data_IF_031641175696
#
_entry.id   IF_031641175696
#
_cell.length_a   1.000
_cell.length_b   1.000
_cell.length_c   1.000
_cell.angle_alpha   90.00
_cell.angle_beta   90.00
_cell.angle_gamma   90.00
#
_symmetry.space_group_name_H-M   'P 1'
#
loop_
_entity.id
_entity.type
_entity.pdbx_description
1 polymer ?
#
# COMPACT_ATOMS: atom_id res chain seq x y z
N UNK A 1 -18.02 34.00 56.30
CA UNK A 1 -17.19 33.42 55.39
C UNK A 1 -17.24 32.45 54.60
N UNK A 2 -17.88 32.69 53.35
CA UNK A 2 -18.29 31.58 52.19
C UNK A 2 -17.01 31.07 51.31
N UNK A 3 -16.23 29.96 51.23
CA UNK A 3 -15.21 30.16 50.61
C UNK A 3 -16.13 29.28 49.34
N UNK A 4 -15.42 30.11 48.49
CA UNK A 4 -15.76 29.13 46.94
C UNK A 4 -14.75 28.55 46.31
N UNK A 5 -15.26 27.42 46.41
CA UNK A 5 -14.11 26.20 45.67
C UNK A 5 -14.20 26.09 44.11
N UNK A 6 -13.20 27.08 43.34
CA UNK A 6 -13.27 26.97 42.19
C UNK A 6 -12.59 25.20 41.75
N UNK A 7 -13.64 24.46 41.51
CA UNK A 7 -12.83 23.27 40.49
C UNK A 7 -12.20 23.71 39.06
N UNK A 8 -10.93 22.98 39.50
CA UNK A 8 -10.06 23.26 38.36
C UNK A 8 -10.74 22.07 37.42
N UNK A 9 -11.40 22.21 36.44
CA UNK A 9 -11.67 21.19 35.22
C UNK A 9 -10.26 20.87 34.56
N UNK A 10 -9.96 19.45 34.70
CA UNK A 10 -8.40 19.21 33.92
C UNK A 10 -9.30 18.85 32.57
N UNK A 11 -9.33 19.45 31.49
CA UNK A 11 -9.30 18.98 29.99
C UNK A 11 -8.50 17.48 29.69
N UNK A 12 -8.66 16.93 30.07
CA UNK A 12 -7.71 15.37 29.60
C UNK A 12 -8.17 15.66 27.75
N UNK A 13 -6.94 16.15 27.03
CA UNK A 13 -6.97 16.01 25.87
C UNK A 13 -6.46 14.52 25.12
N UNK A 14 -7.39 14.11 25.25
CA UNK A 14 -7.27 12.48 24.65
C UNK A 14 -6.29 12.58 23.20
N UNK A 15 -4.81 12.65 22.97
CA UNK A 15 -4.44 12.01 21.73
C UNK A 15 -5.16 10.95 21.28
N UNK A 16 -5.83 11.51 20.45
CA UNK A 16 -6.23 9.92 19.72
C UNK A 16 -5.03 10.17 18.86
N UNK A 17 -5.00 8.48 18.77
CA UNK A 17 -3.69 7.71 18.00
C UNK A 17 -4.43 7.85 16.32
N UNK A 18 -3.69 9.19 15.80
CA UNK A 18 -4.38 9.55 14.60
C UNK A 18 -3.45 8.19 13.26
N UNK A 19 -4.31 7.62 12.66
CA UNK A 19 -4.41 7.39 11.49
C UNK A 19 -3.77 7.98 10.34
N UNK A 20 -3.04 7.49 9.16
CA UNK A 20 -3.09 7.87 8.32
C UNK A 20 -3.49 7.27 7.08
N UNK A 21 -4.00 8.10 5.86
CA UNK A 21 -4.35 7.64 4.56
C UNK A 21 -2.92 7.97 3.81
N UNK A 22 -2.49 7.65 2.78
CA UNK A 22 -1.47 7.60 2.07
C UNK A 22 -2.14 7.21 0.36
N UNK A 23 -2.45 7.77 -0.56
CA UNK A 23 -2.90 7.72 -1.57
C UNK A 23 -1.92 8.23 -2.66
N UNK A 24 -1.54 7.22 -3.68
CA UNK A 24 -0.61 7.35 -4.89
C UNK A 24 -1.71 6.86 -5.94
N UNK A 25 -1.67 7.77 -7.11
CA UNK A 25 -2.16 7.82 -8.43
C UNK A 25 -0.92 7.31 -9.24
N UNK A 26 -1.28 6.18 -10.45
CA UNK A 26 0.11 5.55 -11.21
C UNK A 26 -0.18 6.18 -12.56
N UNK A 27 -0.51 6.86 -13.38
CA UNK A 27 -0.95 6.69 -14.97
C UNK A 27 0.19 5.94 -15.45
N UNK A 28 -0.14 5.04 -16.38
CA UNK A 28 0.81 3.70 -17.07
C UNK A 28 0.06 3.83 -18.55
N UNK A 29 1.22 4.18 -19.04
CA UNK A 29 0.86 3.94 -20.96
C UNK A 29 0.81 2.17 -21.23
N UNK A 30 -0.21 1.48 -20.37
CA UNK A 30 -0.30 0.19 -20.61
C UNK A 30 -2.02 -0.11 -20.73
N UNK A 31 -2.23 -1.19 -21.78
CA UNK A 31 -3.52 -1.63 -21.24
C UNK A 31 -3.84 -2.23 -19.75
N UNK A 32 -5.20 -1.88 -19.58
CA UNK A 32 -5.56 -1.53 -17.90
C UNK A 32 -5.53 -2.97 -17.68
N UNK A 33 -6.21 -4.12 -18.55
CA UNK A 33 -6.08 -5.47 -18.77
C UNK A 33 -4.49 -6.69 -18.47
N UNK A 34 -3.64 -5.65 -18.99
CA UNK A 34 -2.51 -6.56 -18.83
C UNK A 34 -1.77 -5.77 -17.09
N UNK A 35 -2.10 -4.59 -16.71
CA UNK A 35 -1.52 -3.91 -16.05
C UNK A 35 -2.17 -4.80 -14.93
N UNK A 36 -3.76 -5.06 -14.40
CA UNK A 36 -4.21 -5.92 -13.50
C UNK A 36 -3.63 -7.27 -13.34
N UNK A 37 -3.67 -7.96 -14.60
CA UNK A 37 -2.78 -9.36 -14.47
C UNK A 37 -1.44 -9.25 -13.70
N UNK A 38 -0.55 -7.79 -13.89
CA UNK A 38 0.45 -7.96 -13.23
C UNK A 38 0.30 -7.69 -11.77
N UNK A 39 -0.44 -6.91 -11.57
CA UNK A 39 -0.79 -6.78 -10.14
C UNK A 39 -2.09 -7.73 -9.13
N UNK A 40 -2.76 -8.30 -9.61
CA UNK A 40 -3.33 -9.89 -9.18
C UNK A 40 -2.38 -11.16 -9.03
N UNK A 41 -1.06 -10.51 -9.75
CA UNK A 41 -0.05 -11.75 -9.38
C UNK A 41 0.57 -11.45 -8.38
N UNK A 42 0.29 -11.73 -6.69
CA UNK A 42 0.42 -11.39 -5.82
C UNK A 42 1.49 -12.25 -5.47
N UNK A 43 2.31 -13.02 -5.86
CA UNK A 43 3.01 -14.61 -5.65
C UNK A 43 4.15 -13.74 -6.25
N UNK A 44 3.86 -13.19 -7.55
CA UNK A 44 4.77 -12.59 -8.47
C UNK A 44 5.31 -11.00 -8.30
N UNK A 45 5.15 -10.33 -7.28
CA UNK A 45 5.66 -8.68 -7.23
C UNK A 45 7.13 -8.54 -7.56
N UNK A 46 7.77 -9.16 -6.92
CA UNK A 46 8.95 -8.73 -7.33
C UNK A 46 9.43 -9.01 -9.08
N UNK A 47 8.75 -9.75 -9.77
CA UNK A 47 9.24 -10.11 -11.03
C UNK A 47 8.16 -9.14 -12.22
N UNK A 48 6.88 -9.11 -11.31
CA UNK A 48 5.59 -8.52 -12.46
C UNK A 48 5.77 -6.74 -12.58
N UNK A 49 6.22 -6.73 -10.86
CA UNK A 49 5.28 -5.43 -10.29
C UNK A 49 6.35 -3.92 -9.93
N UNK A 50 7.26 -4.73 -9.35
CA UNK A 50 8.38 -4.09 -8.64
C UNK A 50 9.57 -4.21 -8.14
N UNK A 51 10.46 -4.89 -9.07
CA UNK A 51 11.72 -5.81 -9.29
C UNK A 51 12.43 -4.65 -8.96
N UNK A 52 13.34 -5.19 -8.09
CA UNK A 52 14.60 -4.09 -7.40
C UNK A 52 14.20 -3.44 -6.35
N UNK A 53 13.20 -3.30 -5.89
CA UNK A 53 12.14 -2.65 -5.14
C UNK A 53 11.73 -3.97 -3.97
N UNK A 54 11.43 -4.81 -4.87
CA UNK A 54 11.01 -6.11 -4.02
C UNK A 54 12.17 -7.01 -4.17
N UNK A 55 12.90 -7.82 -3.40
CA UNK A 55 13.88 -8.46 -4.22
C UNK A 55 13.65 -10.28 -3.66
N UNK A 56 12.74 -10.16 -2.64
CA UNK A 56 12.38 -11.98 -2.58
C UNK A 56 10.93 -11.93 -2.94
N UNK A 57 10.05 -12.68 -2.50
CA UNK A 57 8.92 -12.94 -2.28
C UNK A 57 8.90 -14.89 -1.66
N UNK A 58 8.82 -14.96 -0.90
CA UNK A 58 8.53 -16.48 -0.54
C UNK A 58 6.47 -16.63 0.28
N UNK A 59 5.87 -17.03 -1.17
CA UNK A 59 4.43 -17.52 -0.92
C UNK A 59 4.15 -18.69 0.49
N UNK A 60 3.19 -18.27 0.90
CA UNK A 60 2.85 -19.31 1.95
C UNK A 60 0.79 -18.95 1.82
N UNK A 61 0.57 -19.96 2.63
CA UNK A 61 -0.66 -20.11 2.80
C UNK A 61 -1.66 -18.84 3.25
N UNK A 62 -2.72 -18.41 1.86
CA UNK A 62 -3.28 -17.13 2.53
C UNK A 62 -2.26 -15.74 2.44
N UNK A 63 -1.04 -16.40 2.07
CA UNK A 63 -0.17 -14.46 2.47
C UNK A 63 1.15 -14.87 1.44
N UNK A 64 2.03 -13.67 1.65
CA UNK A 64 3.32 -14.07 1.39
C UNK A 64 4.37 -13.33 2.77
N UNK A 65 5.69 -13.58 2.61
CA UNK A 65 7.00 -12.96 2.74
C UNK A 65 7.75 -12.26 1.92
N UNK A 66 7.83 -11.02 2.06
CA UNK A 66 8.37 -9.92 1.20
C UNK A 66 9.55 -9.33 1.62
N UNK A 67 10.63 -9.74 1.24
CA UNK A 67 12.47 -8.82 2.05
C UNK A 67 12.27 -7.81 -0.04
N UNK A 68 12.68 -6.34 0.86
CA UNK A 68 12.90 -5.17 0.34
C UNK A 68 13.81 -5.10 0.08
N UNK A 69 14.37 -4.42 -1.05
CA UNK A 69 15.62 -3.88 -1.22
C UNK A 69 17.09 -3.28 0.13
N UNK A 70 15.82 -2.87 0.79
CA UNK A 70 16.46 -2.23 2.06
C UNK A 70 16.70 -3.06 3.51
N UNK A 71 17.01 -4.63 2.87
CA UNK A 71 16.70 -5.77 3.59
C UNK A 71 15.82 -5.56 4.95
N UNK A 72 14.81 -5.12 5.14
CA UNK A 72 13.36 -5.24 5.59
C UNK A 72 12.53 -6.67 5.03
N UNK A 73 12.01 -7.47 5.93
CA UNK A 73 11.00 -8.26 5.78
C UNK A 73 9.85 -8.16 6.18
N UNK A 74 8.71 -7.81 5.54
CA UNK A 74 7.65 -7.99 6.17
C UNK A 74 6.27 -9.53 5.67
N UNK A 75 5.64 -9.66 6.57
CA UNK A 75 4.11 -10.89 6.37
C UNK A 75 3.52 -10.12 5.80
N UNK A 76 2.56 -10.22 4.34
CA UNK A 76 1.57 -9.67 3.62
C UNK A 76 0.68 -10.98 3.61
N UNK A 77 -0.70 -10.56 4.20
CA UNK A 77 -1.66 -11.64 4.07
C UNK A 77 -2.86 -10.82 2.73
N UNK A 78 -3.22 -12.13 2.16
CA UNK A 78 -4.03 -11.44 1.12
C UNK A 78 -5.33 -11.14 1.40
N UNK A 79 -5.75 -10.37 1.55
CA UNK A 79 -7.11 -10.23 2.22
C UNK A 79 -8.25 -10.38 1.09
N UNK A 80 -8.00 -9.93 -0.28
CA UNK A 80 -9.13 -10.10 -1.58
C UNK A 80 -8.69 -9.68 -2.60
N UNK A 81 -9.12 -10.30 -3.35
CA UNK A 81 -8.61 -9.97 -5.34
C UNK A 81 -10.08 -10.49 -5.98
N UNK A 82 -10.63 -9.08 -6.67
CA UNK A 82 -11.88 -9.11 -7.40
C UNK A 82 -11.60 -8.71 -8.96
N UNK A 83 -11.39 -9.32 -9.50
CA UNK A 83 -11.26 -8.80 -11.13
C UNK A 83 -12.27 -8.43 -11.70
N UNK A 84 -13.71 -8.19 -11.52
CA UNK A 84 -14.58 -7.27 -11.96
C UNK A 84 -14.14 -5.64 -11.47
N UNK A 85 -13.34 -5.72 -10.66
CA UNK A 85 -13.32 -3.98 -10.09
C UNK A 85 -11.68 -3.76 -10.52
N UNK A 86 -11.15 -5.24 -10.74
CA UNK A 86 -9.47 -4.99 -10.51
C UNK A 86 -8.79 -4.38 -9.65
N UNK A 87 -9.11 -4.92 -8.59
CA UNK A 87 -8.55 -4.72 -7.37
C UNK A 87 -8.08 -6.05 -6.08
N UNK A 88 -7.02 -5.51 -5.70
CA UNK A 88 -6.70 -6.54 -4.78
C UNK A 88 -6.35 -5.65 -3.64
N UNK A 89 -6.21 -5.86 -2.44
CA UNK A 89 -6.16 -5.66 -1.12
C UNK A 89 -5.00 -7.03 0.24
N UNK A 90 -4.41 -6.54 0.67
CA UNK A 90 -3.61 -6.71 1.59
C UNK A 90 -3.38 -6.25 2.88
N UNK A 91 -2.60 -7.11 3.85
CA UNK A 91 -2.39 -6.28 5.17
C UNK A 91 -1.12 -6.47 5.49
N UNK A 92 -0.71 -5.89 5.93
CA UNK A 92 0.77 -6.20 6.62
C UNK A 92 0.33 -7.16 7.86
N UNK A 93 1.00 -8.39 8.57
CA UNK A 93 0.32 -8.74 9.57
C UNK A 93 1.83 -8.74 10.37
N UNK A 94 1.74 -8.38 12.18
CA UNK A 94 3.21 -8.13 12.09
C UNK A 94 3.62 -6.85 12.64
N UNK A 95 5.30 -6.85 13.16
CA UNK A 95 6.17 -5.60 12.75
C UNK A 95 5.84 -4.73 13.91
N UNK A 96 5.59 -3.46 13.14
CA UNK A 96 6.03 -1.88 14.15
C UNK A 96 3.83 -1.56 14.24
N UNK A 97 3.47 -2.03 12.89
CA UNK A 97 2.49 -1.21 12.88
C UNK A 97 1.43 -2.06 13.32
N UNK A 98 0.43 -1.33 14.19
CA UNK A 98 -0.88 -1.49 15.00
C UNK A 98 -1.77 -2.20 13.87
N UNK A 99 -2.10 -1.48 12.79
CA UNK A 99 -2.61 -1.14 11.36
C UNK A 99 -1.59 -1.36 10.26
N UNK A 100 -2.23 -2.14 9.15
CA UNK A 100 -1.65 -1.86 7.84
C UNK A 100 -2.04 -2.37 7.08
N UNK A 101 -3.36 -1.53 5.93
CA UNK A 101 -3.92 -2.27 5.12
C UNK A 101 -3.62 -1.64 3.93
N UNK A 102 -3.69 -1.96 2.53
CA UNK A 102 -3.31 -1.28 1.31
C UNK A 102 -4.19 -1.95 0.21
N UNK A 103 -4.51 -1.18 -0.29
CA UNK A 103 -5.51 -1.86 -2.02
C UNK A 103 -4.58 -1.11 -2.80
N UNK A 104 -4.61 -1.85 -4.24
CA UNK A 104 -4.48 -1.45 -5.67
C UNK A 104 -5.83 -1.76 -6.29
N UNK A 105 -5.78 -0.93 -6.92
CA UNK A 105 -7.20 -0.85 -8.07
C UNK A 105 -6.62 0.19 -9.39
N UNK A 106 -6.90 -1.19 -10.54
CA UNK A 106 -6.65 -0.29 -11.69
C UNK A 106 -7.63 0.18 -12.84
N UNK A 107 -7.90 1.01 -12.99
CA UNK A 107 -8.64 1.98 -14.03
C UNK A 107 -8.40 2.28 -15.23
N UNK A 108 -9.39 2.05 -16.16
CA UNK A 108 -8.78 2.17 -17.77
C UNK A 108 -8.92 3.64 -18.06
N UNK A 109 -8.13 4.37 -18.93
CA UNK A 109 -7.94 6.00 -19.26
C UNK A 109 -7.43 5.79 -20.79
N UNK A 110 -8.62 6.31 -21.73
CA UNK A 110 -8.43 6.22 -22.89
C UNK A 110 -8.55 5.04 -23.47
N UNK A 111 -7.70 4.82 -24.88
CA UNK A 111 -7.62 3.18 -25.38
C UNK A 111 -6.59 2.52 -25.06
N UNK A 112 -5.40 3.20 -24.92
CA UNK A 112 -4.70 2.06 -24.55
C UNK A 112 -3.75 2.68 -23.47
N UNK A 113 -3.82 3.21 -22.46
CA UNK A 113 -3.83 3.65 -20.81
C UNK A 113 -4.30 3.32 -20.01
N UNK A 114 -4.19 3.35 -18.61
CA UNK A 114 -4.65 3.23 -17.24
C UNK A 114 -4.10 3.78 -15.89
N UNK A 115 -4.74 4.62 -15.11
CA UNK A 115 -3.91 4.44 -13.82
C UNK A 115 -4.44 3.33 -12.82
N UNK A 116 -3.32 3.68 -11.79
CA UNK A 116 -3.68 2.81 -10.85
C UNK A 116 -3.19 3.46 -9.64
N UNK A 117 -4.40 3.47 -8.87
CA UNK A 117 -4.79 4.20 -7.32
C UNK A 117 -4.21 2.87 -6.34
N UNK A 118 -3.40 3.39 -5.57
CA UNK A 118 -2.34 2.66 -4.36
C UNK A 118 -2.74 3.34 -3.21
N UNK A 119 -3.46 2.85 -2.71
CA UNK A 119 -4.09 3.07 -0.87
C UNK A 119 -3.75 2.47 0.23
N UNK A 120 -2.83 3.25 0.95
CA UNK A 120 -2.49 2.56 2.42
C UNK A 120 -3.40 3.50 3.71
N UNK A 121 -3.64 2.80 4.22
CA UNK A 121 -4.18 2.76 5.84
C UNK A 121 -3.32 2.73 7.01
N UNK A 122 -2.93 3.08 7.73
CA UNK A 122 -2.06 2.84 8.95
C UNK A 122 -2.01 3.17 10.32
N UNK A 123 -1.52 2.82 11.27
CA UNK A 123 -1.56 3.54 12.86
C UNK A 123 0.00 2.64 13.05
N UNK A 124 0.80 3.45 13.88
CA UNK A 124 0.57 4.75 13.88
C UNK A 124 0.92 6.05 12.79
N UNK A 125 0.20 6.85 13.10
CA UNK A 125 0.43 7.59 11.59
C UNK A 125 2.30 8.51 11.40
N UNK A 126 2.99 7.93 12.53
CA UNK A 126 4.45 8.31 12.80
C UNK A 126 5.30 7.64 11.51
N UNK A 127 4.72 6.28 11.06
CA UNK A 127 5.25 6.19 9.62
C UNK A 127 4.57 6.43 8.50
N UNK A 128 4.00 7.79 8.40
CA UNK A 128 3.79 8.32 7.27
C UNK A 128 4.39 8.38 6.26
N UNK A 129 4.82 9.59 6.89
CA UNK A 129 6.13 9.85 5.88
C UNK A 129 7.19 8.92 5.07
N UNK A 130 7.51 8.05 6.00
CA UNK A 130 8.76 6.57 5.76
C UNK A 130 7.87 5.97 4.73
N UNK A 131 6.02 5.98 4.94
CA UNK A 131 5.47 5.03 3.89
C UNK A 131 5.68 5.85 2.54
N UNK A 132 5.25 6.74 2.33
CA UNK A 132 4.65 7.70 1.30
C UNK A 132 6.53 7.75 0.62
N UNK A 133 7.52 8.09 1.33
CA UNK A 133 8.82 8.15 0.29
C UNK A 133 8.70 6.36 -0.37
N UNK A 134 8.71 5.13 0.48
CA UNK A 134 8.76 4.14 -0.16
C UNK A 134 7.45 3.58 -1.04
N UNK A 135 6.56 4.25 -1.18
CA UNK A 135 5.23 4.12 -2.55
C UNK A 135 5.82 4.79 -3.48
N UNK A 136 6.50 6.44 -3.03
CA UNK A 136 7.06 6.83 -4.57
C UNK A 136 8.12 6.23 -5.30
N UNK A 137 9.14 5.92 -4.21
CA UNK A 137 10.26 4.85 -4.70
C UNK A 137 9.72 3.80 -6.02
N UNK A 138 8.89 2.79 -4.93
CA UNK A 138 7.75 1.97 -6.01
C UNK A 138 6.74 1.96 -6.86
N UNK A 139 6.50 3.35 -7.14
CA UNK A 139 5.37 3.62 -7.89
C UNK A 139 6.22 4.14 -9.23
N UNK A 140 7.58 4.48 -9.07
CA UNK A 140 8.66 4.57 -10.45
C UNK A 140 8.44 3.63 -10.75
N UNK A 141 9.05 2.93 -10.53
CA UNK A 141 9.55 1.10 -10.78
C UNK A 141 8.31 0.71 -11.22
N UNK A 142 7.46 0.47 -10.72
CA UNK A 142 5.81 0.03 -10.74
C UNK A 142 5.89 0.49 -12.24
N UNK A 143 5.18 1.82 -12.56
CA UNK A 143 5.37 2.77 -13.90
C UNK A 143 5.79 1.84 -14.80
N UNK A 144 7.62 2.00 -14.80
CA UNK A 144 8.68 1.40 -15.71
C UNK A 144 8.76 -0.11 -15.80
N UNK A 145 8.06 -0.43 -15.22
CA UNK A 145 8.47 -2.28 -15.06
C UNK A 145 7.04 -2.62 -16.12
N UNK A 146 5.78 -2.09 -15.56
CA UNK A 146 4.50 -2.18 -16.60
C UNK A 146 4.58 -1.61 -17.87
N UNK A 147 5.15 -0.47 -18.41
CA UNK A 147 5.17 0.42 -19.57
C UNK A 147 6.12 -1.02 -20.11
N UNK A 148 7.07 -1.08 -19.81
CA UNK A 148 7.85 -2.01 -20.68
C UNK A 148 7.53 -3.59 -21.08
N UNK A 149 7.06 -4.01 -20.38
CA UNK A 149 6.37 -5.37 -20.55
C UNK A 149 5.48 -5.24 -21.28
N UNK A 150 4.47 -4.42 -21.67
CA UNK A 150 3.76 -3.77 -22.77
C UNK A 150 3.97 -3.78 -24.22
N UNK A 151 5.13 -3.41 -23.95
CA UNK A 151 5.60 -3.10 -25.81
C UNK A 151 6.45 -4.79 -26.32
N UNK A 152 6.34 -5.69 -25.21
CA UNK A 152 6.93 -6.73 -26.20
C UNK A 152 5.59 -7.45 -26.51
#
# INVERSE_FOLDING_TARGET
MRFLSIGLLILACSSLGTAATIRKEIHINAESAAVWDAVRDFDNVDKRLAPGFVVEVQAEDGGRYVTFANGSRVRELLVSVDDNLRRLVYAIAGGSFKTYSASIQVFPEGKHGCFLVWIVDLLPNSFESYIKTQMDSAAMIMKDTLEKASRK
#
